data_IF_819868651573
#
_entry.id   IF_819868651573
#
_cell.length_a   1.000
_cell.length_b   1.000
_cell.length_c   1.000
_cell.angle_alpha   90.00
_cell.angle_beta   90.00
_cell.angle_gamma   90.00
#
_symmetry.space_group_name_H-M   'P 1'
#
loop_
_entity.id
_entity.type
_entity.pdbx_description
1 polymer ?
#
# COMPACT_ATOMS: atom_id res chain seq x y z
N UNK A 1 27.14 26.36 1.71
CA UNK A 1 25.99 25.67 1.87
C UNK A 1 25.67 23.94 1.14
N UNK A 2 25.48 22.61 2.43
CA UNK A 2 25.23 21.50 1.52
C UNK A 2 23.99 21.83 1.37
N UNK A 3 23.66 20.74 -0.21
CA UNK A 3 22.48 21.01 -0.97
C UNK A 3 21.88 20.08 0.14
N UNK A 4 21.15 19.95 1.34
CA UNK A 4 20.50 19.21 1.93
C UNK A 4 19.54 18.18 0.89
N UNK A 5 19.43 16.84 1.64
CA UNK A 5 18.74 15.95 0.50
C UNK A 5 17.46 14.96 1.80
N UNK A 6 16.77 15.25 1.51
CA UNK A 6 15.32 14.26 2.27
C UNK A 6 14.85 13.55 1.49
N UNK A 7 14.79 12.28 2.02
CA UNK A 7 13.78 11.22 1.02
C UNK A 7 12.59 10.86 2.12
N UNK A 8 10.77 11.42 1.93
CA UNK A 8 10.14 10.50 2.36
C UNK A 8 9.53 9.50 1.77
N UNK A 9 9.58 8.77 2.69
CA UNK A 9 9.11 6.74 2.41
C UNK A 9 7.54 6.60 3.19
N UNK A 10 6.45 6.23 1.85
CA UNK A 10 5.30 5.82 2.15
C UNK A 10 4.57 4.48 2.21
N UNK A 11 4.19 3.40 2.64
CA UNK A 11 4.21 2.37 2.68
C UNK A 11 2.63 1.97 2.11
N UNK A 12 2.48 1.50 0.73
CA UNK A 12 1.59 1.35 -0.05
C UNK A 12 0.36 0.93 0.36
N UNK A 13 -0.87 1.76 1.04
CA UNK A 13 -1.94 0.79 1.69
C UNK A 13 -1.57 0.37 2.67
N UNK A 14 -0.45 0.37 3.35
CA UNK A 14 0.14 -0.53 4.39
C UNK A 14 -0.65 -1.94 4.99
N UNK A 15 -1.94 -1.29 5.97
CA UNK A 15 -2.50 -2.11 6.59
C UNK A 15 -3.17 -3.64 5.46
N UNK A 16 -3.48 -3.13 4.87
CA UNK A 16 -4.00 -4.13 2.94
C UNK A 16 -2.72 -4.85 2.56
N UNK A 17 -1.65 -3.96 2.12
CA UNK A 17 -0.40 -4.35 2.12
C UNK A 17 0.13 -5.68 3.60
N UNK A 18 -0.01 -5.16 4.32
CA UNK A 18 0.62 -6.74 5.31
C UNK A 18 -0.80 -7.88 5.23
N UNK A 19 -1.92 -7.60 5.43
CA UNK A 19 -2.94 -8.87 5.39
C UNK A 19 -2.64 -8.92 3.85
N UNK A 20 -2.70 -9.03 2.75
CA UNK A 20 -2.39 -9.51 1.40
C UNK A 20 -0.93 -10.37 1.85
N UNK A 21 -0.04 -9.74 2.06
CA UNK A 21 1.15 -10.84 2.03
C UNK A 21 1.42 -11.57 3.28
N UNK A 22 0.57 -11.56 4.31
CA UNK A 22 0.35 -13.16 5.28
C UNK A 22 -0.67 -13.65 4.83
N UNK A 23 -1.13 -13.91 3.81
CA UNK A 23 -2.01 -14.67 3.21
C UNK A 23 -1.78 -15.52 1.68
N UNK A 24 -0.48 -14.79 1.70
CA UNK A 24 0.40 -15.48 0.41
C UNK A 24 -0.12 -14.50 -0.63
N UNK A 25 -0.56 -13.52 -0.68
CA UNK A 25 -1.54 -12.67 -1.74
C UNK A 25 -0.82 -11.71 -2.23
N UNK A 26 -0.46 -11.36 -3.31
CA UNK A 26 0.04 -9.87 -3.78
C UNK A 26 -0.69 -8.95 -3.87
N UNK A 27 -0.32 -7.61 -2.91
CA UNK A 27 -0.87 -6.70 -2.36
C UNK A 27 -1.34 -5.38 -3.68
N UNK A 28 -0.10 -5.34 -4.27
CA UNK A 28 -1.00 -4.99 -5.46
C UNK A 28 -2.01 -5.70 -7.05
N UNK A 29 -2.24 -6.74 -7.06
CA UNK A 29 -3.37 -7.61 -7.11
C UNK A 29 -4.39 -8.07 -6.90
N UNK A 30 -4.30 -7.94 -5.77
CA UNK A 30 -5.72 -8.59 -4.38
C UNK A 30 -6.59 -7.29 -4.02
N UNK A 31 -7.85 -7.67 -4.06
CA UNK A 31 -8.42 -6.70 -3.64
C UNK A 31 -9.19 -7.04 -2.69
N UNK A 32 -8.37 -6.25 -1.06
CA UNK A 32 -8.66 -6.67 0.07
C UNK A 32 -9.17 -5.32 0.53
N UNK A 33 -9.41 -5.54 1.90
CA UNK A 33 -9.90 -4.53 2.18
C UNK A 33 -9.87 -4.85 4.01
N UNK A 34 -9.54 -3.45 4.70
CA UNK A 34 -9.07 -4.11 6.08
C UNK A 34 -10.13 -3.51 6.91
N UNK A 35 -11.65 -3.95 7.48
CA UNK A 35 -12.53 -3.42 8.28
C UNK A 35 -12.98 -4.49 9.61
N UNK A 36 -13.44 -4.07 10.26
CA UNK A 36 -14.39 -4.63 11.56
C UNK A 36 -15.53 -4.75 10.98
N UNK A 37 -15.88 -6.02 9.79
CA UNK A 37 -17.14 -6.20 9.53
C UNK A 37 -18.10 -6.62 11.07
N UNK A 38 -17.87 -7.53 12.16
CA UNK A 38 -18.08 -7.70 12.78
C UNK A 38 -19.19 -6.54 13.77
N UNK A 39 -18.98 -5.36 13.62
CA UNK A 39 -19.49 -4.34 14.07
C UNK A 39 -20.59 -3.85 13.42
N UNK A 40 -20.93 -3.21 11.97
CA UNK A 40 -21.85 -2.41 11.50
C UNK A 40 -20.98 -2.39 10.16
N UNK A 41 -21.97 -2.24 8.82
CA UNK A 41 -21.37 -2.12 7.66
C UNK A 41 -21.35 -0.57 7.76
N UNK A 42 -20.93 0.20 8.61
CA UNK A 42 -20.93 1.81 9.09
C UNK A 42 -19.95 1.93 9.60
N UNK A 43 -18.68 0.75 9.62
CA UNK A 43 -17.39 0.76 10.25
C UNK A 43 -16.39 1.49 8.86
N UNK A 44 -15.96 2.17 9.69
CA UNK A 44 -14.70 2.78 8.90
C UNK A 44 -13.62 1.67 8.38
N UNK A 45 -13.33 1.81 7.36
CA UNK A 45 -12.16 0.72 6.68
C UNK A 45 -10.68 1.35 6.53
N UNK A 46 -9.99 0.19 7.47
CA UNK A 46 -8.52 1.12 8.04
C UNK A 46 -7.72 1.00 7.04
N UNK A 47 -7.68 0.53 5.86
CA UNK A 47 -7.41 0.25 4.07
C UNK A 47 -8.45 -0.21 3.48
N UNK A 48 -7.83 0.30 1.85
CA UNK A 48 -8.42 -0.75 0.95
C UNK A 48 -7.05 -0.90 0.26
N UNK A 49 -6.77 -1.67 -0.72
CA UNK A 49 -5.94 -2.45 -1.17
C UNK A 49 -6.09 -1.51 -2.51
N UNK A 50 -4.45 -1.22 -3.48
CA UNK A 50 -4.23 -0.54 -4.36
C UNK A 50 -5.24 -0.63 -5.53
N UNK A 51 -5.55 -2.43 -6.10
CA UNK A 51 -6.43 -2.74 -6.76
C UNK A 51 -7.91 -2.71 -6.62
N UNK A 52 -8.32 -2.50 -5.31
CA UNK A 52 -9.54 -2.04 -4.96
C UNK A 52 -10.12 -0.70 -5.06
N UNK A 53 -8.68 0.03 -4.92
CA UNK A 53 -8.56 1.62 -4.88
C UNK A 53 -9.44 1.70 -6.55
N UNK A 54 -8.86 0.83 -7.69
CA UNK A 54 -8.51 1.38 -8.70
C UNK A 54 -10.03 1.63 -9.22
N UNK A 55 -11.27 1.17 -8.37
CA UNK A 55 -12.85 1.21 -8.69
C UNK A 55 -13.29 2.34 -8.14
N UNK A 56 -12.01 3.18 -7.54
CA UNK A 56 -13.08 4.82 -7.72
C UNK A 56 -13.29 4.53 -5.39
N UNK A 57 -12.73 3.72 -5.03
CA UNK A 57 -12.86 3.24 -3.30
C UNK A 57 -12.40 4.25 -2.77
N UNK A 58 -12.50 5.39 -1.83
CA UNK A 58 -11.55 6.38 -1.83
C UNK A 58 -10.87 5.47 -0.49
N UNK A 59 -9.29 6.22 0.02
CA UNK A 59 -8.65 5.28 1.32
C UNK A 59 -9.27 5.48 2.76
N UNK A 60 -10.56 6.43 3.02
CA UNK A 60 -11.34 6.03 4.02
C UNK A 60 -12.75 6.00 3.89
N UNK A 61 -12.62 5.11 2.72
CA UNK A 61 -14.09 4.70 2.59
C UNK A 61 -14.93 3.84 3.99
N UNK A 62 -16.27 3.89 4.09
CA UNK A 62 -17.07 3.08 5.42
C UNK A 62 -17.08 1.59 4.55
N UNK A 63 -17.53 0.48 5.17
CA UNK A 63 -17.64 -0.39 4.67
C UNK A 63 -18.68 -0.47 3.45
N UNK A 64 -19.99 -0.14 3.61
CA UNK A 64 -21.09 0.44 3.04
C UNK A 64 -20.88 0.87 1.18
N UNK A 65 -19.87 1.92 1.65
CA UNK A 65 -19.34 2.45 0.08
C UNK A 65 -18.80 1.53 -0.81
N UNK A 66 -17.75 0.90 0.18
CA UNK A 66 -16.91 -0.29 -0.79
C UNK A 66 -18.06 -1.46 -1.18
N UNK A 67 -18.90 -1.68 -0.52
CA UNK A 67 -20.49 -2.80 -1.13
C UNK A 67 -20.92 -2.03 -2.15
N UNK A 68 -20.86 -0.81 -2.30
CA UNK A 68 -21.58 -0.08 -2.99
C UNK A 68 -21.04 -0.28 -4.25
N UNK A 69 -19.75 0.70 -4.20
CA UNK A 69 -18.68 0.67 -5.34
C UNK A 69 -18.35 -0.70 -6.26
N UNK A 70 -18.37 -1.88 -5.46
CA UNK A 70 -18.55 -3.17 -6.33
C UNK A 70 -19.52 -3.54 -7.02
N UNK A 71 -20.85 -3.35 -6.04
CA UNK A 71 -21.84 -3.42 -7.02
C UNK A 71 -21.68 -2.73 -8.14
N UNK A 72 -21.71 -1.67 -8.29
CA UNK A 72 -21.55 -0.86 -9.35
C UNK A 72 -20.30 -1.60 -10.49
N UNK A 73 -19.22 -1.48 -10.13
CA UNK A 73 -18.12 -2.22 -11.09
C UNK A 73 -19.04 -3.49 -11.51
N UNK A 74 -19.64 -4.55 -10.75
CA UNK A 74 -20.50 -5.59 -11.58
C UNK A 74 -21.55 -5.31 -12.00
N UNK A 75 -22.28 -4.15 -11.57
CA UNK A 75 -23.24 -3.91 -12.52
C UNK A 75 -22.35 -3.50 -14.46
N UNK A 76 -21.20 -2.88 -14.06
CA UNK A 76 -20.22 -2.45 -15.25
C UNK A 76 -20.24 -3.91 -16.30
N UNK A 77 -19.40 -4.62 -15.52
CA UNK A 77 -18.87 -5.92 -16.06
C UNK A 77 -19.95 -6.81 -16.51
N UNK A 78 -21.13 -7.11 -15.92
CA UNK A 78 -22.40 -7.74 -16.56
C UNK A 78 -22.47 -7.63 -17.94
N UNK A 79 -22.42 -5.97 -18.25
CA UNK A 79 -23.12 -5.43 -18.94
C UNK A 79 -21.99 -6.51 -20.44
N UNK A 80 -20.94 -6.40 -19.96
CA UNK A 80 -19.80 -6.96 -20.71
C UNK A 80 -19.29 -8.37 -21.29
N UNK A 81 -20.14 -8.83 -20.13
CA UNK A 81 -20.01 -10.49 -20.53
C UNK A 81 -20.63 -10.81 -20.88
N UNK A 82 -20.20 -12.45 -21.61
CA UNK A 82 -20.66 -13.14 -22.40
C UNK A 82 -22.52 -13.47 -21.85
N UNK A 83 -23.23 -13.32 -22.83
CA UNK A 83 -24.66 -13.55 -22.53
C UNK A 83 -25.21 -12.64 -21.08
N UNK A 84 -24.35 -11.65 -21.01
CA UNK A 84 -24.66 -11.12 -19.66
C UNK A 84 -24.91 -11.14 -18.45
N UNK A 85 -24.11 -12.62 -18.25
CA UNK A 85 -23.95 -13.49 -16.96
C UNK A 85 -22.42 -13.46 -16.53
N UNK A 86 -22.51 -13.18 -14.96
CA UNK A 86 -21.17 -13.26 -14.29
C UNK A 86 -21.08 -14.74 -13.87
N UNK A 87 -20.23 -15.80 -13.99
CA UNK A 87 -19.89 -17.31 -13.70
C UNK A 87 -19.41 -17.52 -12.67
N UNK A 88 -18.01 -16.76 -12.16
CA UNK A 88 -17.47 -17.09 -11.02
C UNK A 88 -17.12 -15.88 -10.85
N UNK A 89 -16.39 -15.57 -9.03
CA UNK A 89 -15.68 -14.60 -8.84
C UNK A 89 -14.71 -14.65 -8.24
N UNK A 90 -13.78 -14.02 -8.82
CA UNK A 90 -12.48 -13.14 -8.07
C UNK A 90 -12.09 -11.98 -7.51
N UNK A 91 -11.10 -12.44 -6.73
CA UNK A 91 -10.59 -11.57 -6.33
C UNK A 91 -9.33 -10.62 -6.21
N UNK A 92 -8.83 -10.95 -7.31
CA UNK A 92 -7.57 -11.15 -8.42
C UNK A 92 -7.59 -10.08 -9.33
N UNK A 93 -7.24 -9.28 -9.41
CA UNK A 93 -7.50 -7.95 -10.39
C UNK A 93 -6.77 -8.34 -11.51
N UNK A 94 -5.34 -9.45 -12.34
CA UNK A 94 -5.52 -9.57 -13.11
C UNK A 94 -6.38 -10.50 -13.50
N UNK A 95 -6.59 -11.24 -12.97
CA UNK A 95 -7.72 -12.23 -13.36
C UNK A 95 -8.98 -11.70 -14.00
N UNK A 96 -9.72 -10.41 -13.25
CA UNK A 96 -10.82 -9.68 -13.48
C UNK A 96 -10.60 -8.88 -14.87
N UNK A 97 -9.42 -8.52 -15.10
CA UNK A 97 -9.04 -7.65 -15.99
C UNK A 97 -8.69 -8.63 -17.42
N UNK A 98 -8.52 -9.70 -17.11
CA UNK A 98 -8.24 -10.83 -18.22
C UNK A 98 -9.70 -11.56 -19.08
N UNK A 99 -10.39 -11.62 -17.41
CA UNK A 99 -12.06 -11.95 -17.82
C UNK A 99 -12.60 -11.12 -17.58
N UNK A 100 -13.60 -10.89 -18.71
CA UNK A 100 -14.70 -9.92 -18.05
C UNK A 100 -16.27 -10.40 -17.17
N UNK A 101 -16.22 -11.70 -17.59
CA UNK A 101 -17.60 -13.04 -17.41
C UNK A 101 -17.15 -12.82 -15.66
N UNK A 102 -15.80 -12.59 -14.91
CA UNK A 102 -15.62 -12.69 -13.32
C UNK A 102 -16.30 -12.13 -12.70
N UNK A 103 -17.01 -12.16 -12.08
CA UNK A 103 -17.43 -11.09 -10.47
C UNK A 103 -16.05 -10.59 -9.62
N UNK A 104 -16.25 -9.26 -9.84
CA UNK A 104 -15.61 -8.96 -8.83
C UNK A 104 -15.61 -9.12 -7.11
N UNK A 105 -15.15 -9.82 -6.57
CA UNK A 105 -15.28 -9.86 -5.05
C UNK A 105 -13.85 -9.14 -4.48
N UNK A 106 -14.29 -9.85 -3.44
CA UNK A 106 -12.98 -8.61 -2.21
C UNK A 106 -13.04 -9.58 -1.09
N UNK A 107 -11.77 -9.50 -0.41
CA UNK A 107 -11.60 -9.92 1.37
C UNK A 107 -11.73 -9.08 1.80
N UNK A 108 -12.62 -9.09 3.10
CA UNK A 108 -12.42 -8.28 4.43
C UNK A 108 -11.58 -8.99 5.74
N UNK A 109 -10.69 -8.25 6.24
CA UNK A 109 -9.75 -8.71 6.44
C UNK A 109 -10.09 -7.52 8.16
N UNK A 110 -10.27 -8.39 9.27
CA UNK A 110 -10.26 -7.21 10.61
C UNK A 110 -8.71 -7.08 10.68
N UNK A 111 -9.13 -5.64 11.73
CA UNK A 111 -7.55 -5.07 12.09
C UNK A 111 -6.81 -5.73 12.66
N UNK A 112 -5.32 -5.92 12.87
CA UNK A 112 -4.51 -6.35 13.75
C UNK A 112 -3.33 -5.44 13.91
N UNK A 113 -3.66 -4.46 14.62
CA UNK A 113 -2.61 -3.47 15.34
C UNK A 113 -1.32 -3.65 15.67
N UNK A 114 -1.38 -5.42 16.48
CA UNK A 114 -0.01 -5.39 17.27
C UNK A 114 0.79 -6.18 15.72
N UNK A 115 0.41 -6.38 15.38
CA UNK A 115 0.68 -7.81 13.77
C UNK A 115 1.22 -6.35 12.88
N UNK A 116 0.95 -4.83 12.73
CA UNK A 116 0.93 -4.35 12.04
C UNK A 116 2.43 -3.39 13.13
N UNK A 117 2.49 -3.57 13.94
CA UNK A 117 3.66 -2.46 13.87
C UNK A 117 4.57 -3.17 14.57
N UNK A 118 4.75 -4.76 14.71
CA UNK A 118 5.42 -5.73 14.75
C UNK A 118 6.30 -5.59 12.85
N UNK A 119 5.21 -5.53 11.79
CA UNK A 119 5.52 -5.34 10.29
C UNK A 119 6.32 -4.07 10.29
N UNK A 120 5.85 -2.75 10.83
CA UNK A 120 6.18 -1.49 10.82
C UNK A 120 7.78 -1.74 11.41
N UNK A 121 8.04 -2.17 12.73
CA UNK A 121 9.65 -2.01 12.99
C UNK A 121 10.29 -3.36 12.33
N UNK A 122 9.82 -4.19 11.58
CA UNK A 122 10.46 -5.06 10.65
C UNK A 122 11.43 -3.90 9.42
N UNK A 123 10.63 -3.32 8.92
CA UNK A 123 10.40 -2.16 8.17
C UNK A 123 11.63 -1.13 8.32
N UNK A 124 11.36 -0.56 9.81
CA UNK A 124 12.22 0.42 10.38
C UNK A 124 13.47 -0.30 10.30
N UNK A 125 14.07 -1.60 10.88
CA UNK A 125 15.31 -2.14 10.78
C UNK A 125 15.64 -2.46 9.73
N UNK A 126 14.99 -2.32 8.41
CA UNK A 126 15.57 -2.73 6.74
C UNK A 126 16.49 -0.84 6.81
N UNK A 127 15.63 0.08 7.06
CA UNK A 127 16.54 1.25 7.56
C UNK A 127 17.79 1.25 7.84
N UNK A 128 17.34 0.92 9.43
CA UNK A 128 19.16 0.86 9.99
C UNK A 128 20.11 0.22 9.61
N UNK A 129 20.25 -0.54 8.41
CA UNK A 129 21.20 -1.16 7.54
C UNK A 129 22.34 -0.11 6.64
N UNK A 130 21.50 1.24 6.65
CA UNK A 130 21.64 2.04 5.62
C UNK A 130 21.84 3.40 6.16
N UNK A 131 21.11 3.93 6.89
CA UNK A 131 21.23 5.38 7.42
C UNK A 131 20.96 4.92 9.71
N UNK A 132 21.60 6.14 9.48
CA UNK A 132 21.59 6.02 11.55
C UNK A 132 20.46 6.31 12.16
N UNK A 133 20.06 5.86 13.10
CA UNK A 133 18.42 6.27 13.71
C UNK A 133 18.54 8.13 14.10
N UNK A 134 19.36 8.98 14.02
CA UNK A 134 19.37 10.02 14.32
C UNK A 134 19.34 11.09 12.95
N UNK A 135 19.20 10.14 11.91
CA UNK A 135 18.94 10.64 10.69
C UNK A 135 17.54 9.85 10.02
N UNK A 136 16.70 9.64 10.81
CA UNK A 136 15.66 8.56 10.12
C UNK A 136 14.66 9.42 11.72
N UNK A 137 13.60 9.80 10.39
CA UNK A 137 12.10 10.62 11.63
C UNK A 137 10.99 9.95 10.91
N UNK A 138 10.29 9.53 12.16
CA UNK A 138 9.29 8.25 11.84
C UNK A 138 8.01 9.32 12.18
N UNK A 139 7.45 9.21 11.30
CA UNK A 139 6.30 10.45 11.29
C UNK A 139 4.89 9.54 11.57
N UNK A 140 4.97 8.03 10.94
CA UNK A 140 3.89 7.61 11.33
C UNK A 140 4.41 5.98 11.33
N UNK A 141 3.22 4.89 11.31
CA UNK A 141 3.63 3.66 11.50
C UNK A 141 4.25 3.19 10.16
N UNK A 142 3.97 3.67 9.23
CA UNK A 142 3.55 3.57 7.62
C UNK A 142 4.57 4.32 6.75
N UNK A 143 4.61 5.37 7.50
CA UNK A 143 5.80 6.99 6.77
C UNK A 143 7.10 7.41 7.97
N UNK A 144 8.09 7.59 7.20
CA UNK A 144 9.67 7.72 7.95
C UNK A 144 10.03 8.98 6.30
N UNK A 145 10.69 9.45 7.32
CA UNK A 145 11.59 10.43 6.44
C UNK A 145 13.21 10.55 6.41
N UNK A 146 13.79 10.78 5.80
CA UNK A 146 15.36 9.94 5.92
C UNK A 146 15.80 11.42 5.84
N UNK A 147 16.99 11.81 6.01
CA UNK A 147 18.36 12.85 5.91
C UNK A 147 19.29 11.98 5.11
N UNK A 148 19.21 12.22 3.54
CA UNK A 148 20.09 11.54 3.05
C UNK A 148 21.07 12.09 2.22
N UNK A 149 21.39 13.64 2.90
CA UNK A 149 22.43 14.41 2.63
C UNK A 149 24.21 13.73 2.85
N UNK A 150 24.59 13.25 3.70
CA UNK A 150 25.70 12.39 4.21
C UNK A 150 26.01 11.27 3.23
N UNK A 151 24.52 10.62 3.10
CA UNK A 151 24.78 8.95 2.95
C UNK A 151 25.13 8.70 1.13
N UNK A 152 24.61 9.55 0.28
CA UNK A 152 24.45 10.08 -0.59
C UNK A 152 26.10 9.74 -1.55
N UNK A 153 26.84 10.68 -0.83
CA UNK A 153 28.19 10.79 -0.53
C UNK A 153 29.57 9.57 -0.33
N UNK A 154 28.67 9.21 0.93
CA UNK A 154 29.11 7.57 0.98
C UNK A 154 29.15 6.66 0.60
N UNK A 155 28.04 6.17 0.24
CA UNK A 155 27.61 5.21 -0.73
C UNK A 155 27.89 5.46 -2.29
N UNK A 156 28.15 6.84 -2.86
CA UNK A 156 28.11 7.48 -4.52
C UNK A 156 27.22 6.75 -4.83
N UNK A 157 26.11 7.46 -4.16
CA UNK A 157 24.51 7.31 -4.96
C UNK A 157 24.11 8.77 -5.50
N UNK A 158 23.43 8.67 -6.74
CA UNK A 158 21.99 9.55 -6.32
C UNK A 158 20.87 9.58 -5.84
N UNK A 159 20.24 10.38 -5.09
CA UNK A 159 19.34 10.02 -4.18
C UNK A 159 18.03 9.45 -4.61
N UNK A 160 17.85 8.90 -6.25
CA UNK A 160 16.97 8.11 -6.97
C UNK A 160 17.64 7.66 -6.47
N UNK A 161 18.83 6.28 -6.68
CA UNK A 161 19.39 4.99 -6.70
C UNK A 161 19.35 4.58 -5.37
N UNK A 162 19.59 6.15 -4.30
CA UNK A 162 19.03 5.21 -2.55
C UNK A 162 18.09 5.03 -2.13
N UNK A 163 17.03 5.93 -2.87
CA UNK A 163 15.45 5.65 -2.52
C UNK A 163 15.05 4.92 -2.95
N UNK A 164 15.75 3.98 -4.52
CA UNK A 164 15.66 2.83 -4.88
C UNK A 164 15.74 1.54 -4.21
N UNK A 165 17.04 1.67 -3.68
CA UNK A 165 17.58 0.64 -3.10
C UNK A 165 16.96 0.41 -1.57
N UNK A 166 16.60 1.35 -0.85
CA UNK A 166 16.01 1.08 0.25
C UNK A 166 14.50 0.54 0.20
N UNK A 167 13.95 1.06 -0.70
CA UNK A 167 12.36 0.65 -1.20
C UNK A 167 12.70 -0.64 -1.84
N UNK A 168 13.61 -1.30 -2.51
CA UNK A 168 13.56 -2.99 -2.99
C UNK A 168 14.17 -3.16 -1.56
N UNK A 169 15.05 -2.57 -0.88
CA UNK A 169 15.20 -4.03 0.52
C UNK A 169 13.71 -4.15 1.04
N UNK A 170 13.04 -3.22 1.54
CA UNK A 170 11.85 -3.23 1.89
C UNK A 170 10.80 -4.31 1.67
N UNK A 171 10.56 -3.58 0.05
CA UNK A 171 9.98 -5.16 -0.97
C UNK A 171 10.53 -6.35 -0.64
N UNK A 172 11.77 -7.02 -1.13
CA UNK A 172 12.56 -7.68 -0.46
C UNK A 172 12.33 -8.79 0.69
N UNK A 173 12.41 -8.12 1.43
CA UNK A 173 12.40 -8.48 3.28
C UNK A 173 10.89 -8.78 3.69
N UNK A 174 10.54 -7.83 3.26
CA UNK A 174 8.35 -7.92 3.39
C UNK A 174 7.21 -7.89 2.48
N UNK A 175 7.66 -8.01 1.18
CA UNK A 175 6.85 -8.17 0.29
C UNK A 175 5.72 -6.79 0.23
N UNK A 176 6.24 -6.03 0.91
CA UNK A 176 5.61 -4.61 1.19
C UNK A 176 6.13 -3.43 0.07
N UNK A 177 5.44 -3.01 -0.74
CA UNK A 177 6.22 -2.22 -1.55
C UNK A 177 5.68 -0.21 -0.99
N UNK A 178 6.47 0.56 -1.38
CA UNK A 178 6.27 1.97 -0.87
C UNK A 178 6.69 2.85 -2.13
N UNK A 179 5.99 3.92 -2.21
CA UNK A 179 6.24 5.41 -2.79
C UNK A 179 7.10 6.13 -1.95
N UNK A 180 7.80 6.93 -2.76
CA UNK A 180 9.09 8.07 -2.00
C UNK A 180 9.07 9.35 -2.48
N UNK A 181 8.73 10.32 -2.69
CA UNK A 181 9.57 11.34 -2.69
C UNK A 181 11.09 12.03 -2.28
N UNK A 182 11.45 13.15 -2.96
CA UNK A 182 13.05 12.82 -2.64
C UNK A 182 12.59 14.97 -2.66
N UNK A 183 13.18 15.64 -1.83
CA UNK A 183 13.21 16.93 -1.61
C UNK A 183 14.18 17.51 -0.56
N UNK A 184 14.69 18.95 -1.06
CA UNK A 184 15.46 20.00 -0.39
C UNK A 184 15.24 19.87 1.05
N UNK A 185 14.38 19.51 1.28
CA UNK A 185 13.27 19.49 2.88
C UNK A 185 12.11 18.68 3.10
N UNK A 186 11.77 18.84 4.53
CA UNK A 186 10.89 17.47 4.64
C UNK A 186 9.71 17.53 3.92
N UNK A 187 9.14 18.71 3.63
CA UNK A 187 7.93 19.26 2.85
C UNK A 187 8.09 18.86 2.02
N UNK A 188 8.78 19.42 0.72
CA UNK A 188 9.03 19.19 -0.26
C UNK A 188 9.42 17.75 -1.12
N UNK A 189 9.97 16.73 0.33
CA UNK A 189 10.31 15.55 -0.06
C UNK A 189 8.51 14.78 -0.12
N UNK A 190 7.40 15.34 1.08
CA UNK A 190 6.81 14.35 1.13
C UNK A 190 5.42 14.76 -0.50
N UNK A 191 5.52 16.24 -0.47
CA UNK A 191 4.85 16.40 -1.56
C UNK A 191 4.99 16.25 -3.21
N UNK A 192 6.25 15.25 -3.48
CA UNK A 192 6.71 14.99 -5.00
C UNK A 192 6.37 13.53 -5.38
#
# INVERSE_FOLDING_TARGET
MDNRTYIAIDLKSFYASVECVVRGLDPLNTNLVVADASRTKKTICLAVSPSLKAYGIPGRARLFEVVQKVKEANAGRRYKAPRRTLTEKSVIASELNANPALELDYIVAPPQMAHYMEVSTKIYQTYLKYVAPEDIHVYSIDEVFIDATYYLKTYKLTPREMTMMLVRDVLKTTGITATAGIGTNLYLAKIE
#
